data_IF_993741002780
#
_entry.id   IF_993741002780
#
_cell.length_a   1.000
_cell.length_b   1.000
_cell.length_c   1.000
_cell.angle_alpha   90.00
_cell.angle_beta   90.00
_cell.angle_gamma   90.00
#
_symmetry.space_group_name_H-M   'P 1'
#
loop_
_entity.id
_entity.type
_entity.pdbx_description
1 polymer ?
#
# COMPACT_ATOMS: atom_id res chain seq x y z
N UNK A 1 -26.98 27.85 9.33
CA UNK A 1 -28.04 26.86 9.76
C UNK A 1 -29.78 27.73 9.33
N UNK A 2 -30.26 27.26 8.48
CA UNK A 2 -31.50 27.50 8.23
C UNK A 2 -32.48 27.40 9.63
N UNK A 3 -33.47 27.84 10.00
CA UNK A 3 -34.57 27.64 10.86
C UNK A 3 -35.16 26.59 11.40
N UNK A 4 -35.07 25.56 9.66
CA UNK A 4 -35.69 24.10 9.44
C UNK A 4 -34.99 23.06 9.27
N UNK A 5 -33.52 23.39 9.99
CA UNK A 5 -32.36 22.49 9.56
C UNK A 5 -31.42 22.47 10.68
N UNK A 6 -31.23 21.07 11.27
CA UNK A 6 -30.97 21.24 12.49
C UNK A 6 -29.52 19.60 12.49
N UNK A 7 -28.26 19.74 12.75
CA UNK A 7 -27.17 19.21 12.70
C UNK A 7 -27.12 18.96 14.42
N UNK A 8 -27.15 17.35 14.05
CA UNK A 8 -27.28 16.55 15.26
C UNK A 8 -25.56 16.08 14.93
N UNK A 9 -24.44 15.85 16.39
CA UNK A 9 -22.97 15.32 16.39
C UNK A 9 -23.32 14.11 17.18
N UNK A 10 -22.82 12.84 17.12
CA UNK A 10 -22.54 12.02 17.82
C UNK A 10 -21.02 11.78 17.83
N UNK A 11 -20.46 12.25 19.14
CA UNK A 11 -19.22 11.72 19.66
C UNK A 11 -18.96 10.71 20.10
N UNK A 12 -18.05 9.35 20.06
CA UNK A 12 -18.26 8.37 20.85
C UNK A 12 -16.70 7.87 21.30
N UNK A 13 -16.16 7.30 22.03
CA UNK A 13 -14.96 7.09 22.36
C UNK A 13 -14.89 5.56 21.83
N UNK A 14 -13.91 5.19 20.60
CA UNK A 14 -14.47 3.48 19.81
C UNK A 14 -13.96 2.75 20.74
N UNK A 15 -13.43 2.65 21.96
CA UNK A 15 -13.18 1.47 22.98
C UNK A 15 -14.72 1.26 23.43
N UNK A 16 -15.78 2.10 23.25
CA UNK A 16 -17.05 1.43 23.93
C UNK A 16 -18.05 1.33 22.85
N UNK A 17 -17.88 1.80 21.43
CA UNK A 17 -18.62 1.83 20.22
C UNK A 17 -18.13 1.38 19.13
N UNK A 18 -18.60 0.45 18.34
CA UNK A 18 -18.00 0.10 16.88
C UNK A 18 -19.27 0.93 15.78
N UNK A 19 -18.86 0.62 14.51
CA UNK A 19 -19.82 0.90 13.52
C UNK A 19 -21.42 0.79 13.80
N UNK A 20 -21.49 -0.47 13.85
CA UNK A 20 -22.95 -1.21 13.88
C UNK A 20 -23.47 -0.67 15.56
N UNK A 21 -22.70 0.12 16.66
CA UNK A 21 -23.35 0.67 17.71
C UNK A 21 -23.88 1.95 17.46
N UNK A 22 -23.26 2.14 16.52
CA UNK A 22 -23.47 3.61 15.81
C UNK A 22 -25.28 3.53 14.87
N UNK A 23 -25.06 2.33 14.32
CA UNK A 23 -26.51 2.27 13.80
C UNK A 23 -27.56 2.12 14.83
N UNK A 24 -27.38 1.42 16.09
CA UNK A 24 -28.30 0.96 16.91
C UNK A 24 -28.61 2.31 17.40
N UNK A 25 -27.68 2.58 18.20
CA UNK A 25 -28.04 4.39 19.04
C UNK A 25 -29.06 4.91 17.86
N UNK A 26 -28.57 5.25 16.89
CA UNK A 26 -28.77 6.11 15.63
C UNK A 26 -30.62 5.90 15.44
N UNK A 27 -30.65 3.87 15.26
CA UNK A 27 -32.27 3.57 15.11
C UNK A 27 -32.94 3.52 16.27
N UNK A 28 -32.59 3.46 17.40
CA UNK A 28 -33.09 3.69 18.82
C UNK A 28 -33.45 4.91 18.85
N UNK A 29 -32.82 5.71 18.80
CA UNK A 29 -32.93 7.59 18.99
C UNK A 29 -33.88 7.87 17.95
N UNK A 30 -33.89 7.53 16.52
CA UNK A 30 -35.00 7.89 15.37
C UNK A 30 -36.35 7.09 15.82
N UNK A 31 -36.90 6.08 16.52
CA UNK A 31 -37.29 5.21 16.30
C UNK A 31 -38.09 5.75 17.92
N UNK A 32 -37.46 6.66 18.23
CA UNK A 32 -38.02 6.93 19.74
C UNK A 32 -38.51 8.72 19.46
N UNK A 33 -38.07 9.31 18.76
CA UNK A 33 -38.15 10.62 18.24
C UNK A 33 -39.53 10.13 17.62
N UNK A 34 -39.68 9.41 16.51
CA UNK A 34 -40.90 9.27 15.45
C UNK A 34 -42.20 8.61 16.09
N UNK A 35 -42.09 8.60 17.45
CA UNK A 35 -43.11 7.94 18.69
C UNK A 35 -43.64 6.31 18.66
N UNK A 36 -42.56 5.83 18.01
CA UNK A 36 -42.13 4.74 18.19
C UNK A 36 -41.92 3.52 19.40
N UNK A 37 -41.60 3.89 21.00
CA UNK A 37 -41.89 3.52 21.99
C UNK A 37 -41.26 2.07 21.53
N UNK A 38 -40.53 1.46 21.93
CA UNK A 38 -40.44 0.44 22.18
C UNK A 38 -41.05 -0.17 23.25
N UNK A 39 -41.49 -1.06 23.54
CA UNK A 39 -41.81 -1.53 24.66
C UNK A 39 -40.85 -2.17 25.16
N UNK A 40 -40.75 -1.91 26.96
CA UNK A 40 -39.37 -2.54 27.32
C UNK A 40 -39.12 -4.00 27.34
N UNK A 41 -38.74 -4.67 26.28
CA UNK A 41 -37.90 -5.98 26.42
C UNK A 41 -36.80 -6.03 26.68
N UNK A 42 -36.48 -4.93 27.79
CA UNK A 42 -34.82 -4.87 28.41
C UNK A 42 -34.81 -6.23 29.48
N UNK A 43 -35.91 -7.20 30.00
CA UNK A 43 -35.89 -7.39 31.12
C UNK A 43 -34.95 -8.42 31.08
N UNK A 44 -34.04 -9.39 29.94
CA UNK A 44 -33.02 -10.36 30.06
C UNK A 44 -32.15 -10.09 29.19
N UNK A 45 -31.83 -9.18 28.34
CA UNK A 45 -30.55 -8.74 27.38
C UNK A 45 -28.98 -9.47 28.19
N UNK A 46 -27.94 -10.12 28.54
CA UNK A 46 -26.86 -9.87 28.96
C UNK A 46 -26.23 -8.52 28.60
N UNK A 47 -25.47 -7.20 28.68
CA UNK A 47 -25.05 -6.63 28.37
C UNK A 47 -23.39 -6.60 27.93
N UNK A 48 -22.82 -5.60 27.79
CA UNK A 48 -21.93 -5.78 27.46
C UNK A 48 -20.56 -5.93 28.07
N UNK A 49 -20.72 -5.87 29.38
CA UNK A 49 -20.55 -6.08 30.54
C UNK A 49 -20.07 -7.66 30.90
N UNK A 50 -21.44 -8.20 30.96
CA UNK A 50 -21.22 -10.13 30.80
C UNK A 50 -20.57 -10.47 29.85
N UNK A 51 -20.56 -9.73 28.51
CA UNK A 51 -19.89 -10.45 27.35
C UNK A 51 -18.09 -10.31 27.58
N UNK A 52 -18.12 -9.25 28.10
CA UNK A 52 -16.60 -8.69 28.30
C UNK A 52 -15.87 -9.64 29.34
N UNK A 53 -16.64 -9.80 29.94
CA UNK A 53 -16.60 -10.88 31.80
C UNK A 53 -16.33 -12.16 31.31
N UNK A 54 -16.83 -12.75 29.91
CA UNK A 54 -16.93 -14.04 29.51
C UNK A 54 -16.31 -14.23 28.55
N UNK A 55 -15.90 -13.24 27.90
CA UNK A 55 -14.62 -13.37 27.16
C UNK A 55 -13.32 -14.18 27.15
N UNK A 56 -12.81 -13.84 28.49
CA UNK A 56 -11.41 -14.47 28.70
C UNK A 56 -11.27 -16.27 28.63
N UNK A 57 -12.45 -16.71 29.08
CA UNK A 57 -12.48 -17.81 29.38
C UNK A 57 -12.95 -18.68 27.94
N UNK A 58 -13.68 -17.81 26.94
CA UNK A 58 -13.63 -18.19 25.70
C UNK A 58 -13.02 -18.00 24.80
N UNK A 59 -11.66 -17.02 24.96
CA UNK A 59 -10.59 -17.12 24.18
C UNK A 59 -9.34 -17.97 25.03
N UNK A 60 -9.58 -18.52 26.08
CA UNK A 60 -8.66 -19.67 26.46
C UNK A 60 -8.75 -20.96 26.07
N UNK A 61 -10.01 -20.74 25.54
CA UNK A 61 -10.76 -22.01 24.92
C UNK A 61 -9.83 -22.58 23.23
N UNK A 62 -9.37 -21.07 22.44
CA UNK A 62 -9.10 -21.44 21.18
C UNK A 62 -8.13 -20.73 20.76
N UNK A 63 -7.13 -20.25 22.19
CA UNK A 63 -6.22 -18.71 22.19
C UNK A 63 -4.80 -19.80 20.89
N UNK A 64 -4.28 -21.18 21.74
CA UNK A 64 -3.00 -21.92 21.52
C UNK A 64 -3.34 -22.17 19.89
N UNK A 65 -4.62 -22.47 19.64
CA UNK A 65 -4.47 -23.20 17.85
C UNK A 65 -4.71 -21.89 17.17
N UNK A 66 -5.23 -20.55 17.24
CA UNK A 66 -5.34 -19.13 17.22
C UNK A 66 -4.13 -18.80 16.86
N UNK A 67 -3.18 -18.78 17.92
CA UNK A 67 -1.92 -18.42 17.87
C UNK A 67 -0.65 -19.16 17.22
N UNK A 68 -1.10 -20.41 16.96
CA UNK A 68 -0.08 -21.50 15.68
C UNK A 68 -0.79 -20.82 14.50
N UNK A 69 -1.88 -20.91 14.39
CA UNK A 69 -2.44 -20.41 12.74
C UNK A 69 -1.85 -18.85 12.49
N UNK A 70 -1.77 -17.52 13.24
CA UNK A 70 -1.36 -16.47 12.90
C UNK A 70 0.13 -16.49 12.64
N UNK A 71 1.12 -17.62 13.78
CA UNK A 71 2.59 -17.44 13.78
C UNK A 71 2.63 -18.41 12.25
N UNK A 72 2.39 -19.23 11.41
CA UNK A 72 2.45 -20.11 10.30
C UNK A 72 1.86 -19.08 9.56
N UNK A 73 0.98 -17.90 9.60
CA UNK A 73 0.59 -17.50 8.54
C UNK A 73 1.57 -16.27 8.31
N UNK A 74 1.83 -15.77 9.32
CA UNK A 74 2.44 -13.90 9.33
C UNK A 74 4.16 -14.23 9.45
N UNK A 75 4.68 -15.82 9.52
CA UNK A 75 6.02 -15.90 9.36
C UNK A 75 6.30 -15.64 8.06
N UNK A 76 8.07 -14.88 7.94
CA UNK A 76 8.32 -14.30 7.20
C UNK A 76 7.56 -12.99 6.61
N UNK A 77 6.78 -12.39 6.64
CA UNK A 77 5.94 -11.24 6.51
C UNK A 77 6.80 -10.52 6.32
N UNK A 78 6.91 -9.21 5.55
CA UNK A 78 8.35 -8.23 5.72
C UNK A 78 7.49 -7.76 7.04
N UNK A 79 7.95 -6.53 7.46
CA UNK A 79 7.91 -5.81 8.37
C UNK A 79 6.94 -4.51 8.27
N UNK A 80 7.75 -4.48 6.85
CA UNK A 80 6.48 -2.84 6.32
C UNK A 80 6.23 -3.05 4.94
N UNK A 81 5.17 -2.48 4.46
CA UNK A 81 4.74 -2.40 3.19
C UNK A 81 5.55 -1.09 2.77
N UNK A 82 6.54 -1.24 1.20
CA UNK A 82 6.80 -0.08 0.82
C UNK A 82 6.09 0.85 -0.05
N UNK A 83 5.18 1.74 0.32
CA UNK A 83 4.13 2.45 -0.29
C UNK A 83 4.94 3.54 -0.52
N UNK A 84 4.56 3.65 -2.23
CA UNK A 84 5.51 4.93 -2.62
C UNK A 84 5.00 6.10 -2.08
N UNK A 85 5.66 6.88 -0.97
CA UNK A 85 5.11 7.81 0.17
C UNK A 85 5.90 8.88 -0.94
N UNK A 86 5.01 9.71 -0.83
CA UNK A 86 5.50 11.52 -1.78
C UNK A 86 6.65 12.24 -0.63
N UNK A 87 6.26 11.95 0.63
CA UNK A 87 7.35 12.35 2.38
C UNK A 87 7.89 10.97 2.84
N UNK A 88 9.17 11.24 3.35
CA UNK A 88 9.75 10.55 4.58
C UNK A 88 8.92 10.49 5.48
N UNK A 89 9.18 8.96 5.74
CA UNK A 89 8.10 8.73 7.32
C UNK A 89 8.81 9.42 8.43
N UNK A 90 8.15 10.33 9.55
CA UNK A 90 8.44 10.68 10.43
C UNK A 90 9.31 9.46 11.60
N UNK A 91 9.90 9.75 12.75
CA UNK A 91 10.28 9.25 13.61
C UNK A 91 9.43 9.39 14.51
N UNK A 92 8.32 9.52 13.99
CA UNK A 92 6.94 9.41 15.42
C UNK A 92 5.46 9.60 14.34
N UNK A 93 4.87 8.81 14.53
CA UNK A 93 3.73 8.56 14.42
C UNK A 93 2.82 10.04 14.34
N UNK A 94 2.34 10.57 13.21
CA UNK A 94 2.02 12.18 13.03
C UNK A 94 0.96 12.08 13.41
N UNK A 95 -0.50 10.67 13.10
CA UNK A 95 -1.90 10.64 13.14
C UNK A 95 -2.09 11.62 12.26
N UNK A 96 -1.45 12.87 11.32
CA UNK A 96 -2.11 13.58 10.65
C UNK A 96 -2.98 12.85 9.31
N UNK A 97 -4.55 13.01 9.02
CA UNK A 97 -4.69 12.32 7.96
C UNK A 97 -5.73 13.23 7.22
N UNK A 98 -6.47 12.62 6.03
CA UNK A 98 -7.32 13.46 5.06
C UNK A 98 -8.28 12.47 4.45
N UNK A 99 -9.05 12.82 3.81
CA UNK A 99 -10.13 12.17 3.31
C UNK A 99 -10.30 12.62 1.43
N UNK A 100 -10.14 10.77 0.90
CA UNK A 100 -10.18 11.38 -0.12
C UNK A 100 -11.28 10.09 -1.11
N UNK A 101 -12.36 11.21 -1.39
CA UNK A 101 -13.42 10.47 -1.80
C UNK A 101 -13.92 10.50 -3.28
N UNK A 102 -14.33 9.53 -3.93
CA UNK A 102 -14.64 8.77 -5.12
C UNK A 102 -15.51 8.34 -5.42
N UNK A 103 -16.76 8.61 -6.10
CA UNK A 103 -17.84 8.32 -6.97
C UNK A 103 -17.31 7.64 -7.87
N UNK A 104 -17.82 6.26 -7.97
CA UNK A 104 -17.94 5.64 -9.52
C UNK A 104 -18.97 4.92 -9.92
N UNK A 105 -20.14 6.00 -10.54
CA UNK A 105 -21.12 5.40 -10.17
C UNK A 105 -21.20 4.29 -12.44
N UNK A 106 -22.10 3.28 -11.91
CA UNK A 106 -22.03 2.04 -12.72
C UNK A 106 -21.21 1.08 -12.55
N UNK A 107 -19.86 1.08 -11.68
CA UNK A 107 -19.27 0.26 -11.28
C UNK A 107 -19.68 -1.28 -11.04
N UNK A 108 -20.62 -1.13 -10.38
CA UNK A 108 -21.01 -2.61 -10.09
C UNK A 108 -22.57 -3.16 -11.32
N UNK A 109 -22.39 -2.16 -12.25
CA UNK A 109 -23.15 -2.29 -13.47
C UNK A 109 -22.06 -3.43 -14.41
N UNK A 110 -20.77 -3.42 -14.60
CA UNK A 110 -20.34 -4.29 -15.08
C UNK A 110 -20.50 -5.97 -14.72
N UNK A 111 -21.24 -6.31 -13.60
CA UNK A 111 -21.11 -7.55 -13.25
C UNK A 111 -21.98 -8.26 -13.99
N UNK A 112 -21.00 -9.22 -14.66
CA UNK A 112 -21.65 -10.43 -15.30
C UNK A 112 -21.84 -11.87 -14.04
N UNK A 113 -22.80 -11.60 -13.30
CA UNK A 113 -22.80 -13.31 -13.20
C UNK A 113 -24.06 -13.48 -12.81
N UNK A 114 -24.51 -14.52 -12.97
CA UNK A 114 -25.67 -15.57 -11.96
C UNK A 114 -24.97 -16.28 -11.09
N UNK A 115 -23.75 -15.82 -10.46
CA UNK A 115 -22.86 -16.58 -9.60
C UNK A 115 -23.86 -16.55 -8.03
N UNK A 116 -24.55 -17.49 -7.62
CA UNK A 116 -25.23 -17.66 -6.32
C UNK A 116 -23.96 -17.91 -4.91
N UNK A 117 -23.78 -16.05 -4.45
CA UNK A 117 -23.13 -15.86 -3.13
C UNK A 117 -24.23 -14.81 -2.57
N UNK A 118 -23.46 -14.16 -1.60
CA UNK A 118 -24.66 -12.81 -1.25
C UNK A 118 -23.95 -11.51 -2.28
N UNK A 119 -24.89 -10.77 -2.37
CA UNK A 119 -23.69 -9.72 -3.08
C UNK A 119 -22.83 -8.70 -2.69
N UNK A 120 -22.96 -9.29 -1.00
CA UNK A 120 -21.87 -8.46 -0.30
C UNK A 120 -20.64 -8.99 0.06
N UNK A 121 -20.75 -10.34 -0.14
CA UNK A 121 -19.95 -10.57 0.06
C UNK A 121 -18.94 -11.19 -1.03
N UNK A 122 -19.50 -11.21 -2.06
CA UNK A 122 -18.73 -10.69 -3.46
C UNK A 122 -17.95 -9.85 -3.99
N UNK A 123 -18.99 -8.68 -3.00
CA UNK A 123 -18.14 -7.37 -3.40
C UNK A 123 -16.89 -6.76 -2.42
N UNK A 124 -17.19 -7.92 -1.25
CA UNK A 124 -15.80 -7.77 -0.24
C UNK A 124 -14.55 -8.75 -1.22
N UNK A 125 -15.04 -9.70 -1.16
CA UNK A 125 -14.16 -10.35 -1.97
C UNK A 125 -13.27 -9.72 -3.09
N UNK A 126 -14.27 -8.98 -4.02
CA UNK A 126 -13.51 -8.43 -5.67
C UNK A 126 -12.70 -7.14 -5.14
N UNK A 127 -13.66 -6.58 -4.28
CA UNK A 127 -13.08 -5.32 -3.55
C UNK A 127 -11.36 -5.67 -3.39
N UNK A 128 -11.36 -6.12 -2.20
CA UNK A 128 -10.23 -7.02 -1.41
C UNK A 128 -9.07 -6.91 -2.01
N UNK A 129 -9.84 -7.93 -3.00
CA UNK A 129 -8.29 -8.55 -4.38
C UNK A 129 -8.33 -7.57 -5.29
N UNK A 130 -9.03 -6.68 -5.33
CA UNK A 130 -8.06 -5.60 -6.20
C UNK A 130 -7.66 -4.57 -5.32
N UNK A 131 -7.81 -4.37 -4.26
CA UNK A 131 -6.67 -3.73 -3.02
C UNK A 131 -5.74 -4.15 -3.59
N UNK A 132 -5.84 -5.50 -3.06
CA UNK A 132 -4.28 -6.35 -2.79
C UNK A 132 -3.21 -6.47 -4.43
N UNK A 133 -4.38 -6.73 -5.36
CA UNK A 133 -3.42 -6.70 -6.80
C UNK A 133 -2.84 -5.00 -6.58
N UNK A 134 -3.72 -3.98 -6.65
CA UNK A 134 -3.13 -2.57 -6.77
C UNK A 134 -2.17 -2.68 -6.23
N UNK A 135 -2.11 -2.24 -4.70
CA UNK A 135 -0.95 -2.40 -3.62
C UNK A 135 0.47 -3.06 -4.34
N UNK A 136 0.44 -4.71 -4.30
CA UNK A 136 1.20 -5.13 -5.19
C UNK A 136 2.30 -4.95 -6.14
N UNK A 137 1.44 -4.18 -7.45
CA UNK A 137 1.86 -3.31 -8.26
C UNK A 137 2.14 -2.24 -7.94
N UNK A 138 1.67 -1.02 -6.83
CA UNK A 138 2.17 -0.24 -6.76
C UNK A 138 3.85 -0.56 -5.53
N UNK A 139 3.97 -1.09 -5.15
CA UNK A 139 4.62 -1.76 -4.25
C UNK A 139 6.11 -2.46 -4.75
N UNK A 140 5.25 -3.18 -5.73
CA UNK A 140 6.57 -3.89 -6.80
C UNK A 140 6.45 -5.38 -5.22
N UNK A 141 6.09 -5.72 -4.87
CA UNK A 141 6.05 -6.25 -3.42
C UNK A 141 5.07 -7.95 -3.59
N UNK A 142 5.65 -9.05 -3.94
CA UNK A 142 4.82 -10.13 -4.68
C UNK A 142 4.13 -10.67 -3.07
N UNK A 143 4.82 -10.65 -1.79
CA UNK A 143 3.93 -10.80 -0.96
C UNK A 143 3.58 -9.38 -0.04
N UNK A 144 2.88 -9.20 0.72
CA UNK A 144 2.32 -8.52 0.87
C UNK A 144 0.65 -8.66 2.12
N UNK A 145 0.30 -7.96 3.25
CA UNK A 145 -0.90 -7.91 4.23
C UNK A 145 -1.85 -6.70 4.38
N UNK A 146 -2.98 -7.19 4.46
CA UNK A 146 -3.68 -5.72 4.90
C UNK A 146 -5.05 -6.82 5.76
N UNK A 147 -5.05 -5.44 6.63
CA UNK A 147 -5.91 -5.04 7.60
C UNK A 147 -7.37 -5.37 7.52
N UNK A 148 -8.19 -6.28 7.70
CA UNK A 148 -9.49 -5.89 7.55
C UNK A 148 -10.45 -6.39 9.07
N UNK A 149 -10.93 -5.31 9.38
CA UNK A 149 -12.26 -5.32 10.42
C UNK A 149 -13.03 -6.28 10.28
N UNK A 150 -13.36 -6.73 11.38
CA UNK A 150 -14.30 -8.14 11.20
C UNK A 150 -14.67 -8.20 12.46
N UNK A 151 -16.25 -8.32 12.55
CA UNK A 151 -17.29 -8.35 13.88
C UNK A 151 -17.69 -9.63 14.27
N UNK A 152 -17.41 -9.53 15.43
CA UNK A 152 -17.20 -10.53 17.00
C UNK A 152 -19.04 -11.09 17.11
N UNK A 153 -19.78 -9.93 16.51
CA UNK A 153 -21.23 -10.36 16.89
C UNK A 153 -21.77 -11.83 16.14
N UNK A 154 -21.44 -13.01 16.74
CA UNK A 154 -21.56 -14.30 16.13
C UNK A 154 -22.91 -14.99 16.55
N UNK A 155 -23.59 -14.13 17.44
CA UNK A 155 -24.77 -14.39 18.08
C UNK A 155 -26.00 -13.62 18.77
N UNK A 156 -26.99 -13.90 18.54
CA UNK A 156 -28.30 -13.12 18.69
C UNK A 156 -28.25 -12.30 19.51
N UNK A 157 -28.09 -12.53 20.82
CA UNK A 157 -27.73 -11.75 22.30
C UNK A 157 -26.92 -10.38 21.97
N UNK A 158 -26.22 -10.91 21.34
CA UNK A 158 -24.49 -9.96 20.66
C UNK A 158 -25.37 -9.07 19.66
N UNK A 159 -25.99 -9.14 19.17
CA UNK A 159 -26.56 -8.38 17.62
C UNK A 159 -26.96 -7.37 17.73
N UNK A 160 -27.69 -6.82 18.96
CA UNK A 160 -28.30 -5.58 18.98
C UNK A 160 -27.65 -4.89 20.46
N UNK A 161 -26.43 -5.32 20.59
CA UNK A 161 -25.33 -5.09 21.83
C UNK A 161 -24.79 -3.88 21.43
N UNK A 162 -24.81 -2.61 22.77
CA UNK A 162 -23.84 -1.05 22.13
C UNK A 162 -22.17 -2.15 22.78
N UNK A 163 -21.54 -1.71 21.90
CA UNK A 163 -19.82 -1.89 22.14
C UNK A 163 -19.31 -2.15 21.79
N UNK A 164 -18.00 -2.62 21.52
CA UNK A 164 -16.36 -3.04 20.58
C UNK A 164 -16.57 -4.19 20.35
N UNK A 165 -17.02 -4.59 19.71
CA UNK A 165 -17.09 -6.20 18.62
C UNK A 165 -16.65 -6.22 17.51
N UNK A 166 -15.21 -5.38 16.98
CA UNK A 166 -14.72 -5.58 15.91
C UNK A 166 -12.95 -5.66 16.54
N UNK A 167 -12.75 -7.11 15.97
CA UNK A 167 -11.20 -7.17 15.61
C UNK A 167 -10.82 -7.24 14.97
N UNK A 168 -9.51 -6.53 14.13
CA UNK A 168 -8.90 -6.54 13.20
C UNK A 168 -7.95 -8.06 13.12
N UNK A 169 -8.48 -8.26 11.66
CA UNK A 169 -7.71 -9.82 11.18
C UNK A 169 -6.83 -9.62 9.87
N UNK A 170 -5.68 -9.84 9.68
CA UNK A 170 -4.66 -9.93 8.58
C UNK A 170 -4.92 -11.01 7.93
N UNK A 171 -5.39 -10.43 6.05
CA UNK A 171 -5.09 -10.95 5.18
C UNK A 171 -4.08 -10.55 4.10
N UNK A 172 -3.44 -11.82 4.43
CA UNK A 172 -2.17 -12.10 3.62
C UNK A 172 -1.79 -13.01 2.46
N UNK A 173 -2.11 -12.62 0.98
CA UNK A 173 -1.80 -13.03 0.04
C UNK A 173 -0.88 -13.15 -0.60
N UNK A 174 0.09 -13.86 -1.20
CA UNK A 174 1.01 -13.89 -1.82
C UNK A 174 0.57 -13.20 -2.99
N UNK A 175 1.45 -12.24 -4.25
CA UNK A 175 1.15 -12.25 -5.30
C UNK A 175 0.89 -13.55 -6.48
N UNK A 176 -0.15 -12.92 -7.13
CA UNK A 176 -0.44 -14.25 -7.96
C UNK A 176 -0.60 -13.63 -8.92
N UNK A 177 0.92 -13.81 -9.70
CA UNK A 177 1.47 -13.44 -10.88
C UNK A 177 0.98 -14.38 -11.73
N UNK A 178 0.30 -15.50 -12.33
CA UNK A 178 -0.06 -16.22 -12.97
C UNK A 178 -1.61 -16.49 -12.89
N UNK A 179 -2.34 -16.62 -13.47
CA UNK A 179 -3.73 -16.87 -13.12
C UNK A 179 -5.14 -16.26 -13.66
N UNK A 180 -6.57 -16.70 -13.58
CA UNK A 180 -7.47 -16.18 -13.93
C UNK A 180 -7.86 -14.96 -13.03
N UNK A 181 -8.48 -13.67 -13.12
CA UNK A 181 -9.36 -12.96 -11.89
C UNK A 181 -9.64 -13.72 -11.16
N UNK A 182 -10.75 -14.46 -11.66
CA UNK A 182 -11.55 -15.71 -11.14
C UNK A 182 -10.93 -16.54 -10.19
N UNK A 183 -9.87 -17.17 -9.85
CA UNK A 183 -8.69 -17.50 -9.52
C UNK A 183 -8.26 -16.98 -8.36
N UNK A 184 -7.72 -15.95 -8.54
CA UNK A 184 -6.92 -15.12 -7.52
C UNK A 184 -7.88 -14.50 -6.35
N UNK A 185 -9.59 -14.09 -7.15
CA UNK A 185 -10.31 -14.00 -5.99
C UNK A 185 -11.13 -14.89 -5.19
N UNK A 186 -10.99 -16.05 -5.77
CA UNK A 186 -11.35 -17.38 -4.95
C UNK A 186 -9.79 -17.56 -3.63
N UNK A 187 -8.82 -17.38 -4.12
CA UNK A 187 -7.73 -17.51 -3.08
C UNK A 187 -8.22 -16.62 -2.14
N UNK A 188 -8.22 -15.04 -2.70
CA UNK A 188 -8.56 -14.06 -1.56
C UNK A 188 -9.41 -14.11 -0.45
N UNK A 189 -10.47 -15.58 -1.29
CA UNK A 189 -11.45 -15.37 -0.37
C UNK A 189 -11.44 -16.72 0.78
N UNK A 190 -10.26 -17.50 0.32
CA UNK A 190 -10.03 -18.81 0.80
C UNK A 190 -9.16 -17.94 2.52
N UNK A 191 -8.22 -17.31 2.10
CA UNK A 191 -7.59 -16.46 3.00
C UNK A 191 -8.38 -15.92 4.24
N UNK A 192 -9.06 -14.96 3.51
CA UNK A 192 -10.37 -14.50 4.60
C UNK A 192 -11.10 -15.48 5.36
N UNK A 193 -11.81 -16.51 4.68
CA UNK A 193 -12.15 -17.26 5.45
C UNK A 193 -11.39 -18.45 6.64
N UNK A 194 -10.21 -18.60 6.01
CA UNK A 194 -9.10 -18.93 7.28
C UNK A 194 -8.90 -17.86 8.34
N UNK A 195 -8.66 -16.41 7.84
CA UNK A 195 -8.75 -16.01 9.04
C UNK A 195 -9.83 -15.03 9.83
N UNK A 196 -10.91 -15.07 9.58
CA UNK A 196 -12.25 -15.74 9.78
C UNK A 196 -12.50 -16.60 11.05
N UNK A 197 -12.52 -18.05 10.51
CA UNK A 197 -11.99 -18.84 11.90
C UNK A 197 -11.12 -18.63 13.07
N UNK A 198 -9.73 -18.03 12.45
CA UNK A 198 -9.16 -17.54 13.62
C UNK A 198 -9.43 -15.94 14.43
N UNK A 199 -10.41 -15.26 13.79
CA UNK A 199 -11.16 -13.85 14.35
C UNK A 199 -11.31 -13.78 15.93
N UNK A 200 -11.54 -14.59 16.88
CA UNK A 200 -11.30 -14.44 18.01
C UNK A 200 -10.30 -14.30 18.80
N UNK A 201 -8.93 -14.04 18.44
CA UNK A 201 -7.59 -14.01 19.12
C UNK A 201 -7.59 -12.56 18.77
N UNK A 202 -8.10 -11.86 19.74
CA UNK A 202 -7.29 -10.11 19.99
C UNK A 202 -6.40 -9.86 19.34
N UNK A 203 -6.14 -8.69 18.46
CA UNK A 203 -4.63 -8.17 17.58
C UNK A 203 -3.98 -7.75 18.82
N UNK A 204 -4.17 -7.16 19.51
CA UNK A 204 -3.38 -6.94 20.51
C UNK A 204 -2.35 -7.90 21.30
N UNK A 205 -3.06 -9.09 21.70
CA UNK A 205 -1.95 -10.33 21.53
C UNK A 205 -1.66 -10.89 20.74
N UNK A 206 -2.24 -10.90 19.78
CA UNK A 206 -1.21 -11.37 18.35
C UNK A 206 0.14 -10.13 18.29
N UNK A 207 -0.20 -9.11 18.39
CA UNK A 207 0.86 -8.33 18.12
C UNK A 207 2.40 -8.46 19.45
N UNK A 208 1.15 -8.68 20.33
CA UNK A 208 2.22 -8.76 21.58
C UNK A 208 3.18 -10.19 21.46
N UNK A 209 2.48 -11.26 21.51
CA UNK A 209 3.19 -12.28 21.23
C UNK A 209 3.72 -12.45 19.68
N UNK A 210 3.67 -12.22 18.59
CA UNK A 210 4.60 -12.16 17.26
C UNK A 210 5.61 -10.75 17.06
N UNK A 211 5.07 -9.84 17.55
CA UNK A 211 5.76 -8.22 17.19
C UNK A 211 5.86 -7.94 18.56
N UNK A 212 6.75 -8.65 19.28
CA UNK A 212 7.44 -8.00 20.45
C UNK A 212 7.84 -6.94 20.91
N UNK A 213 9.25 -6.79 19.44
CA UNK A 213 10.22 -5.60 19.19
C UNK A 213 9.76 -4.52 18.09
N UNK A 214 8.31 -4.39 18.08
CA UNK A 214 7.68 -3.11 17.02
C UNK A 214 8.16 -2.11 17.12
N UNK A 215 8.32 -1.50 15.64
CA UNK A 215 8.73 0.34 15.37
C UNK A 215 7.91 0.76 15.70
N UNK A 216 7.55 1.83 16.45
CA UNK A 216 6.33 3.05 16.97
C UNK A 216 5.93 4.03 15.73
N UNK A 217 6.56 3.87 14.63
CA UNK A 217 6.43 4.77 13.73
C UNK A 217 5.30 3.84 12.50
N UNK A 218 4.89 2.19 12.92
CA UNK A 218 3.91 2.03 12.10
C UNK A 218 3.09 1.00 13.14
N UNK A 219 2.03 0.38 12.30
CA UNK A 219 1.11 -0.34 12.58
C UNK A 219 2.06 -2.19 12.45
N UNK A 220 2.11 -3.01 13.47
CA UNK A 220 2.92 -4.24 12.76
C UNK A 220 1.81 -5.66 11.93
N UNK A 221 2.02 -5.69 11.17
CA UNK A 221 1.71 -7.15 10.32
C UNK A 221 1.39 -5.84 8.68
N UNK A 222 0.80 -5.05 9.02
CA UNK A 222 -0.19 -4.34 8.06
C UNK A 222 -0.18 -2.44 8.06
N UNK A 223 -0.16 -1.74 7.13
CA UNK A 223 0.03 -0.08 7.41
C UNK A 223 -1.20 -0.06 6.26
N UNK A 224 -1.74 -0.99 5.24
CA UNK A 224 -3.10 -0.59 4.89
C UNK A 224 -4.60 -1.70 5.54
N UNK A 225 -4.82 -0.91 5.78
CA UNK A 225 -6.56 -1.55 5.95
C UNK A 225 -7.54 -1.39 4.87
N UNK A 226 -8.35 -2.84 4.41
CA UNK A 226 -9.31 -2.53 4.00
C UNK A 226 -11.07 -2.77 4.47
N UNK A 227 -12.02 -1.74 3.96
CA UNK A 227 -13.04 -2.28 4.78
C UNK A 227 -14.56 -2.17 3.79
N UNK A 228 -15.40 -2.78 3.64
CA UNK A 228 -16.80 -2.80 2.80
C UNK A 228 -17.48 -1.84 3.82
N UNK A 229 -17.75 -0.98 3.61
CA UNK A 229 -18.81 0.25 4.71
C UNK A 229 -20.06 0.00 4.28
N UNK A 230 -21.43 -0.22 4.80
CA UNK A 230 -22.48 -0.56 4.59
C UNK A 230 -22.99 0.96 5.21
N UNK A 231 -23.51 1.44 4.46
CA UNK A 231 -24.29 2.88 5.14
C UNK A 231 -25.37 2.53 5.88
N UNK A 232 -25.86 3.14 7.31
CA UNK A 232 -26.37 2.77 8.05
C UNK A 232 -27.84 2.64 7.83
N UNK A 233 -28.83 1.56 8.02
CA UNK A 233 -30.25 1.89 7.66
C UNK A 233 -30.77 2.83 8.91
N UNK A 234 -31.04 4.13 7.83
CA UNK A 234 -31.86 5.13 8.85
C UNK A 234 -33.37 5.17 8.86
N UNK A 235 -33.85 4.94 9.88
CA UNK A 235 -35.60 4.63 9.71
C UNK A 235 -35.65 5.81 9.30
N UNK A 236 -36.56 5.66 8.53
CA UNK A 236 -38.01 6.89 7.68
C UNK A 236 -38.66 7.64 9.10
N UNK A 237 -38.40 8.58 9.24
CA UNK A 237 -39.24 9.20 10.20
C UNK A 237 -40.13 10.32 10.15
N UNK A 238 -41.38 10.71 10.23
CA UNK A 238 -42.33 10.96 9.65
C UNK A 238 -42.41 13.08 9.65
N UNK A 239 -42.05 13.77 8.11
CA UNK A 239 -41.59 15.33 8.49
C UNK A 239 -40.23 15.08 8.77
N UNK A 240 -39.24 14.22 8.44
CA UNK A 240 -37.88 14.67 8.85
C UNK A 240 -36.89 13.80 7.78
N UNK A 241 -36.41 14.80 6.89
CA UNK A 241 -34.84 14.28 5.88
C UNK A 241 -34.11 14.20 6.47
N UNK A 242 -33.71 13.17 6.79
CA UNK A 242 -31.92 12.84 7.20
C UNK A 242 -31.14 12.29 6.59
N UNK A 243 -30.00 12.97 6.40
CA UNK A 243 -28.53 13.10 6.01
C UNK A 243 -27.75 12.64 6.79
N UNK A 244 -27.12 11.62 6.42
CA UNK A 244 -25.81 11.00 7.26
C UNK A 244 -24.22 11.34 6.91
N UNK A 245 -23.96 11.80 7.48
CA UNK A 245 -22.51 12.29 6.63
C UNK A 245 -21.57 11.85 7.51
N UNK A 246 -19.92 11.60 7.33
CA UNK A 246 -19.31 11.38 8.20
C UNK A 246 -18.32 12.73 7.76
N UNK A 247 -17.32 12.55 8.89
CA UNK A 247 -16.82 14.02 9.34
C UNK A 247 -15.52 13.69 9.39
N UNK A 248 -14.70 14.04 8.26
CA UNK A 248 -12.99 14.33 8.57
C UNK A 248 -12.84 14.61 9.88
N UNK A 249 -12.29 14.37 10.24
CA UNK A 249 -11.24 14.26 11.93
C UNK A 249 -9.97 14.63 11.41
N UNK A 250 -9.34 15.00 10.66
CA UNK A 250 -8.01 15.62 9.91
C UNK A 250 -6.83 13.97 10.58
N UNK A 251 -7.52 13.23 10.70
CA UNK A 251 -6.47 11.84 11.63
C UNK A 251 -6.27 11.04 10.83
N UNK A 252 -5.28 10.24 10.74
CA UNK A 252 -5.52 8.91 10.25
C UNK A 252 -4.77 7.97 11.01
N UNK A 253 -4.93 6.57 11.54
CA UNK A 253 -4.44 5.56 12.76
C UNK A 253 -3.31 5.11 11.78
N UNK A 254 -3.19 4.74 10.01
CA UNK A 254 -2.75 3.69 9.48
C UNK A 254 -2.09 4.73 8.34
N UNK A 255 -1.53 4.17 7.58
CA UNK A 255 -0.69 4.72 6.06
C UNK A 255 -2.10 4.87 4.90
N UNK A 256 -2.62 4.13 4.62
CA UNK A 256 -4.38 4.22 4.49
C UNK A 256 -5.58 3.47 4.91
N UNK A 257 -6.36 3.87 4.92
CA UNK A 257 -7.21 3.10 4.94
C UNK A 257 -8.35 3.41 3.76
N UNK A 258 -8.60 1.99 2.99
CA UNK A 258 -9.71 2.20 1.87
C UNK A 258 -11.08 1.33 2.41
N UNK A 259 -12.06 2.20 2.16
CA UNK A 259 -13.47 2.32 2.11
C UNK A 259 -13.99 1.66 1.19
N UNK A 260 -15.19 1.12 0.80
CA UNK A 260 -15.52 0.54 -0.85
C UNK A 260 -17.28 0.29 0.20
N UNK A 261 -17.91 1.37 -0.83
CA UNK A 261 -19.11 1.16 -0.02
C UNK A 261 -20.40 1.24 -1.36
N UNK A 262 -21.43 0.48 -1.33
CA UNK A 262 -22.11 0.47 -2.57
C UNK A 262 -22.90 1.65 -2.36
N UNK A 263 -22.82 2.53 -3.73
CA UNK A 263 -24.00 3.79 -4.05
C UNK A 263 -24.77 3.28 -5.52
N UNK A 264 -25.91 2.27 -4.76
CA UNK A 264 -27.01 1.92 -5.84
C UNK A 264 -26.44 1.34 -6.95
N UNK A 265 -26.24 1.50 -8.40
CA UNK A 265 -25.70 0.54 -9.45
C UNK A 265 -23.63 1.07 -9.33
N UNK A 266 -23.34 1.63 -8.70
CA UNK A 266 -22.70 1.99 -8.61
C UNK A 266 -21.46 1.42 -7.07
N UNK A 267 -20.57 2.29 -6.75
CA UNK A 267 -19.58 2.16 -5.37
C UNK A 267 -18.96 3.94 -5.31
N UNK A 268 -19.01 3.98 -3.91
CA UNK A 268 -18.03 4.94 -3.61
C UNK A 268 -16.81 4.55 -2.91
N UNK A 269 -16.11 4.74 -3.15
CA UNK A 269 -14.60 4.65 -2.59
C UNK A 269 -14.34 5.97 -1.79
N UNK A 270 -14.26 5.49 -0.65
CA UNK A 270 -13.20 6.64 0.39
C UNK A 270 -11.77 5.86 0.76
N UNK A 271 -10.91 7.38 0.86
CA UNK A 271 -9.53 6.70 1.12
C UNK A 271 -9.06 7.60 2.55
N UNK A 272 -8.80 7.04 3.80
CA UNK A 272 -7.69 7.57 4.65
C UNK A 272 -6.64 7.63 4.32
N UNK A 273 -5.98 8.60 4.84
CA UNK A 273 -4.37 8.62 4.39
C UNK A 273 -3.84 9.59 5.44
N UNK A 274 -2.78 9.35 5.81
CA UNK A 274 -1.51 9.87 6.56
C UNK A 274 -0.99 11.13 5.80
N UNK A 275 -1.67 11.75 5.48
CA UNK A 275 -1.53 13.33 4.73
C UNK A 275 -0.18 13.75 5.33
N UNK A 276 0.89 13.32 6.19
CA UNK A 276 2.50 13.65 6.22
C UNK A 276 3.05 12.41 5.38
N UNK A 277 2.39 11.18 4.87
CA UNK A 277 3.13 10.31 3.80
C UNK A 277 3.26 11.15 2.56
N UNK A 278 1.30 11.20 2.35
CA UNK A 278 0.77 11.28 0.85
C UNK A 278 0.21 12.53 0.63
N UNK A 279 0.36 13.11 -0.47
CA UNK A 279 -0.03 14.13 -1.62
C UNK A 279 -1.17 13.24 -1.70
N UNK A 280 -2.46 14.78 -1.65
CA UNK A 280 -3.65 14.19 -2.34
C UNK A 280 -3.69 13.95 -3.49
N UNK A 281 -2.79 14.38 -4.50
CA UNK A 281 -3.10 13.53 -6.03
C UNK A 281 -2.26 12.06 -6.01
N UNK A 282 -1.09 12.21 -5.05
CA UNK A 282 -1.24 10.54 -5.56
C UNK A 282 -1.95 9.57 -4.22
N UNK A 283 -2.80 10.06 -3.87
CA UNK A 283 -3.81 9.56 -3.48
C UNK A 283 -5.33 9.38 -4.32
N UNK A 284 -5.18 10.62 -5.31
CA UNK A 284 -6.41 10.29 -6.30
C UNK A 284 -5.77 9.24 -7.39
N UNK A 285 -4.95 9.26 -7.77
CA UNK A 285 -4.12 8.28 -8.70
C UNK A 285 -4.61 7.11 -8.51
N UNK A 286 -3.70 6.50 -6.99
CA UNK A 286 -3.95 5.25 -6.40
C UNK A 286 -5.48 5.21 -6.27
N UNK A 287 -6.13 5.69 -6.17
CA UNK A 287 -7.90 5.70 -6.21
C UNK A 287 -8.29 5.33 -7.21
N UNK A 288 -7.52 6.21 -8.38
CA UNK A 288 -8.16 5.77 -9.85
C UNK A 288 -7.63 4.64 -10.07
N UNK A 289 -6.42 3.79 -9.86
CA UNK A 289 -6.11 2.96 -10.20
C UNK A 289 -6.47 1.59 -9.72
N UNK A 290 -7.54 2.14 -8.56
CA UNK A 290 -7.97 0.50 -7.98
C UNK A 290 -9.41 0.82 -8.62
N UNK A 291 -9.81 1.77 -8.76
CA UNK A 291 -11.34 1.65 -9.17
C UNK A 291 -11.45 0.92 -10.67
N UNK A 292 -9.99 0.77 -11.46
CA UNK A 292 -10.33 0.47 -12.28
C UNK A 292 -9.96 -0.32 -12.61
N UNK A 293 -8.87 -1.51 -12.00
CA UNK A 293 -8.73 -2.76 -11.76
C UNK A 293 -10.29 -3.47 -11.04
N UNK A 294 -10.51 -2.56 -10.24
CA UNK A 294 -11.94 -3.20 -9.69
C UNK A 294 -13.09 -3.30 -11.00
N UNK A 295 -13.18 -2.39 -12.01
CA UNK A 295 -14.22 -2.38 -12.69
C UNK A 295 -13.42 -3.40 -13.42
N UNK A 296 -12.51 -3.89 -14.40
CA UNK A 296 -12.25 -4.45 -14.53
C UNK A 296 -12.45 -6.51 -14.33
N UNK A 297 -11.85 -6.29 -13.43
CA UNK A 297 -12.18 -7.84 -12.59
C UNK A 297 -13.22 -8.30 -12.40
N UNK A 298 -14.57 -7.27 -12.50
CA UNK A 298 -16.16 -7.37 -12.11
C UNK A 298 -16.06 -7.35 -13.71
N UNK A 299 -16.14 -6.85 -14.94
CA UNK A 299 -16.92 -6.91 -16.04
C UNK A 299 -16.22 -8.44 -16.56
N UNK A 300 -14.89 -8.77 -16.37
CA UNK A 300 -14.16 -10.31 -16.67
C UNK A 300 -13.52 -11.34 -15.99
N UNK A 301 -14.38 -12.01 -15.65
CA UNK A 301 -13.74 -12.69 -14.24
C UNK A 301 -12.67 -13.80 -14.92
N UNK A 302 -13.01 -14.56 -16.40
CA UNK A 302 -11.59 -15.03 -16.88
C UNK A 302 -10.65 -14.60 -17.05
N UNK A 303 -10.65 -13.11 -17.26
CA UNK A 303 -9.03 -12.38 -17.71
C UNK A 303 -7.94 -12.86 -16.69
N UNK A 304 -7.06 -12.96 -17.65
CA UNK A 304 -5.61 -12.88 -17.17
C UNK A 304 -5.48 -11.45 -16.17
N UNK A 305 -4.31 -12.06 -15.03
CA UNK A 305 -3.91 -10.95 -13.78
C UNK A 305 -3.04 -9.90 -14.35
N UNK A 306 -1.85 -10.73 -14.88
CA UNK A 306 -1.13 -9.90 -15.93
C UNK A 306 -1.76 -9.00 -17.37
N UNK A 307 -2.68 -8.82 -17.87
CA UNK A 307 -3.28 -8.27 -18.51
C UNK A 307 -4.54 -7.21 -18.10
N UNK A 308 -4.66 -6.87 -16.58
CA UNK A 308 -5.20 -5.96 -15.91
C UNK A 308 -3.98 -4.55 -16.07
N UNK A 309 -4.31 -3.47 -16.40
CA UNK A 309 -3.44 -2.70 -16.50
C UNK A 309 -4.10 -1.27 -15.37
N UNK A 310 -2.75 -0.89 -14.48
CA UNK A 310 -2.85 0.24 -13.41
C UNK A 310 -3.22 1.69 -14.44
N UNK A 311 -2.61 1.73 -15.64
CA UNK A 311 -3.21 2.66 -16.14
C UNK A 311 -3.92 2.83 -17.72
N UNK A 312 -4.71 3.87 -17.22
CA UNK A 312 -5.73 4.40 -18.06
C UNK A 312 -5.70 4.00 -19.99
N UNK A 313 -6.32 3.45 -20.65
CA UNK A 313 -6.31 3.42 -22.25
C UNK A 313 -6.60 4.34 -23.03
N UNK A 314 -6.78 5.72 -22.15
CA UNK A 314 -7.23 6.87 -22.67
C UNK A 314 -5.84 7.79 -22.92
N UNK A 315 -4.54 7.64 -22.50
CA UNK A 315 -3.74 8.77 -22.15
C UNK A 315 -2.99 8.08 -22.87
N UNK A 316 -2.75 8.91 -23.95
CA UNK A 316 -1.34 9.48 -24.69
C UNK A 316 -0.32 10.16 -23.67
N UNK A 317 -0.92 10.03 -22.69
CA UNK A 317 -0.29 10.61 -21.29
C UNK A 317 -0.55 9.12 -20.86
N UNK A 318 1.08 8.55 -20.85
CA UNK A 318 1.32 7.90 -19.39
C UNK A 318 0.57 8.25 -18.18
N UNK A 319 -0.08 7.98 -17.32
CA UNK A 319 -0.23 8.10 -16.52
C UNK A 319 1.46 8.74 -15.86
N UNK A 320 1.98 10.21 -15.28
CA UNK A 320 3.47 10.20 -15.23
C UNK A 320 3.59 8.95 -14.31
N UNK A 321 4.08 8.23 -14.65
CA UNK A 321 4.57 6.89 -14.14
C UNK A 321 4.70 7.36 -12.96
N UNK A 322 4.13 6.89 -11.93
CA UNK A 322 4.38 7.45 -10.76
C UNK A 322 5.86 7.66 -10.45
N UNK A 323 5.92 9.22 -11.11
CA UNK A 323 7.83 9.43 -10.93
C UNK A 323 8.36 9.08 -9.47
N UNK A 324 8.44 8.02 -9.58
CA UNK A 324 9.22 7.63 -7.82
C UNK A 324 10.37 8.31 -7.76
N UNK A 325 9.86 9.79 -7.02
CA UNK A 325 11.21 10.86 -6.68
C UNK A 325 11.86 9.71 -5.58
N UNK A 326 12.86 9.49 -5.60
CA UNK A 326 13.67 9.30 -4.35
C UNK A 326 13.57 10.16 -3.84
N UNK A 327 14.17 10.57 -2.42
CA UNK A 327 14.60 11.53 -1.59
C UNK A 327 15.26 12.80 -2.77
N UNK A 328 14.94 14.14 -2.74
CA UNK A 328 15.92 14.81 -3.75
C UNK A 328 16.69 15.65 -2.34
N UNK A 329 17.90 14.69 -3.05
CA UNK A 329 19.68 14.90 -2.23
C UNK A 329 19.98 16.36 -3.18
N UNK A 330 20.20 17.09 -2.59
CA UNK A 330 20.25 18.34 -3.07
C UNK A 330 22.08 18.13 -3.56
N UNK A 331 22.38 18.07 -4.54
CA UNK A 331 23.63 18.06 -4.91
C UNK A 331 24.60 18.91 -5.47
N UNK A 332 23.93 20.65 -4.80
CA UNK A 332 24.49 21.64 -5.39
C UNK A 332 25.78 22.00 -5.14
N UNK A 333 26.37 21.35 -4.28
CA UNK A 333 27.34 21.82 -3.31
C UNK A 333 28.41 20.52 -3.65
N UNK A 334 28.20 19.09 -4.15
CA UNK A 334 28.74 18.03 -4.28
C UNK A 334 29.82 17.81 -5.53
N UNK A 335 31.02 17.70 -4.87
CA UNK A 335 32.30 17.48 -6.70
C UNK A 335 31.65 16.44 -7.52
N UNK A 336 31.65 16.36 -8.95
CA UNK A 336 31.45 15.40 -9.82
C UNK A 336 32.61 14.47 -9.25
N UNK A 337 32.19 13.30 -9.76
CA UNK A 337 33.32 12.51 -9.86
C UNK A 337 34.60 12.31 -9.95
N UNK A 338 34.97 12.77 -10.92
CA UNK A 338 36.47 13.32 -11.40
C UNK A 338 36.86 14.44 -10.24
N UNK A 339 36.48 15.00 -10.23
CA UNK A 339 36.99 16.30 -9.03
C UNK A 339 36.90 15.64 -7.61
N UNK A 340 36.00 15.06 -7.53
CA UNK A 340 36.29 14.26 -6.11
C UNK A 340 37.49 13.04 -5.91
N UNK A 341 37.59 12.29 -6.92
CA UNK A 341 38.68 11.76 -7.32
C UNK A 341 40.06 12.74 -7.38
N UNK A 342 40.51 13.52 -7.97
CA UNK A 342 41.57 14.66 -7.83
C UNK A 342 41.77 15.30 -6.54
N UNK A 343 40.58 15.14 -5.77
CA UNK A 343 40.97 15.97 -3.78
C UNK A 343 41.09 15.20 -3.16
N UNK A 344 40.98 13.66 -3.61
CA UNK A 344 41.55 12.35 -2.81
C UNK A 344 42.87 12.19 -3.17
N UNK A 345 43.07 11.94 -4.50
CA UNK A 345 44.76 12.43 -4.82
C UNK A 345 45.68 13.15 -4.41
N UNK A 346 44.85 14.71 -4.39
CA UNK A 346 45.97 15.85 -3.63
C UNK A 346 45.60 15.54 -2.07
N UNK A 347 44.91 15.15 -1.01
CA UNK A 347 45.32 14.98 -0.02
C UNK A 347 45.87 13.60 0.06
N UNK A 348 45.86 12.32 -0.70
CA UNK A 348 46.77 10.87 0.25
C UNK A 348 47.18 10.21 -1.51
N UNK A 349 48.14 10.84 -2.29
CA UNK A 349 48.36 10.22 -3.50
C UNK A 349 48.68 8.79 -3.68
N UNK A 350 49.60 8.37 -2.55
CA UNK A 350 49.89 7.18 -2.52
C UNK A 350 48.90 6.21 -1.76
N UNK A 351 47.87 6.49 -1.20
CA UNK A 351 47.00 5.61 -0.98
C UNK A 351 46.24 4.66 -2.38
N UNK A 352 46.24 3.58 -1.90
CA UNK A 352 45.33 3.05 -2.88
C UNK A 352 43.87 3.52 -3.28
N UNK A 353 43.66 3.66 -4.45
CA UNK A 353 42.36 3.80 -4.72
C UNK A 353 41.66 2.92 -5.51
N UNK A 354 42.11 1.79 -6.12
CA UNK A 354 41.46 0.82 -6.95
C UNK A 354 42.14 -0.44 -6.69
N UNK A 355 41.64 -1.40 -6.47
CA UNK A 355 42.28 -3.02 -6.17
C UNK A 355 41.49 -3.94 -6.45
N UNK A 356 42.13 -4.52 -7.37
CA UNK A 356 41.43 -5.96 -8.23
C UNK A 356 42.19 -6.41 -9.44
N UNK A 357 42.17 -7.60 -9.82
CA UNK A 357 42.40 -8.65 -10.68
C UNK A 357 43.75 -8.57 -10.46
N UNK A 358 44.35 -8.38 -9.04
CA UNK A 358 45.68 -8.72 -8.95
C UNK A 358 46.58 -7.66 -8.83
N UNK A 359 46.12 -6.48 -9.23
CA UNK A 359 46.52 -5.28 -9.47
C UNK A 359 45.79 -3.59 -8.74
N UNK A 360 46.64 -3.43 -7.60
CA UNK A 360 46.00 -1.90 -7.06
C UNK A 360 46.75 -0.85 -8.10
N UNK A 361 46.12 0.22 -8.19
CA UNK A 361 46.65 1.55 -8.13
C UNK A 361 46.41 2.41 -7.02
N UNK A 362 47.29 3.44 -7.11
CA UNK A 362 46.98 4.41 -6.17
C UNK A 362 46.11 5.62 -6.96
N UNK A 363 45.67 6.55 -6.12
CA UNK A 363 45.29 7.44 -6.60
C UNK A 363 46.04 8.49 -7.30
N UNK A 364 47.12 9.08 -6.84
CA UNK A 364 48.42 9.25 -8.42
C UNK A 364 48.23 8.67 -9.36
N UNK A 365 48.59 7.55 -9.38
CA UNK A 365 48.26 6.68 -11.00
C UNK A 365 46.83 6.38 -11.00
N UNK A 366 46.13 6.91 -10.62
CA UNK A 366 44.63 6.53 -11.26
C UNK A 366 44.45 8.00 -11.96
N UNK A 367 44.92 9.38 -11.25
CA UNK A 367 45.15 10.55 -12.08
C UNK A 367 45.65 10.27 -13.31
N UNK A 368 46.99 10.61 -13.03
CA UNK A 368 47.60 10.21 -14.10
C UNK A 368 47.24 9.14 -15.96
N UNK A 369 46.59 8.45 -15.05
CA UNK A 369 46.24 7.29 -16.05
C UNK A 369 44.69 7.94 -16.92
N UNK A 370 44.14 8.55 -16.24
CA UNK A 370 42.31 9.34 -16.49
C UNK A 370 43.24 10.47 -17.14
N UNK A 371 44.16 11.05 -16.90
CA UNK A 371 44.32 12.41 -17.93
C UNK A 371 45.07 11.91 -19.33
N UNK A 372 46.16 10.83 -19.20
CA UNK A 372 46.85 10.48 -20.84
C UNK A 372 45.50 9.83 -21.42
N UNK A 373 44.17 8.99 -21.04
CA UNK A 373 43.19 8.56 -21.85
C UNK A 373 42.05 10.06 -21.95
N UNK A 374 41.97 11.13 -21.05
CA UNK A 374 41.37 12.30 -21.45
C UNK A 374 41.87 13.22 -22.91
N UNK A 375 43.01 13.36 -22.26
CA UNK A 375 44.27 14.09 -23.74
C UNK A 375 44.23 13.17 -25.12
N UNK A 376 43.90 12.13 -24.96
CA UNK A 376 43.73 11.11 -26.02
C UNK A 376 42.46 11.04 -26.81
N UNK A 377 41.27 11.03 -26.19
CA UNK A 377 40.40 11.03 -26.79
C UNK A 377 39.71 12.60 -27.04
N UNK A 378 40.17 13.58 -26.30
CA UNK A 378 39.46 15.16 -26.85
C UNK A 378 40.12 15.31 -28.25
N UNK A 379 41.25 14.70 -28.70
CA UNK A 379 40.94 15.28 -30.21
C UNK A 379 40.18 13.92 -31.39
N UNK A 380 39.66 12.97 -30.68
CA UNK A 380 39.11 12.21 -31.07
C UNK A 380 37.64 12.55 -31.60
N UNK A 381 37.49 13.73 -30.55
CA UNK A 381 35.85 13.73 -30.47
C UNK A 381 34.91 13.79 -29.59
N UNK A 382 35.76 12.79 -28.50
CA UNK A 382 34.76 13.06 -27.36
C UNK A 382 34.58 14.17 -26.30
N UNK A 383 33.15 14.37 -25.79
CA UNK A 383 32.51 15.03 -25.30
C UNK A 383 31.39 15.02 -24.84
N UNK A 384 30.80 16.30 -24.27
CA UNK A 384 29.69 16.28 -24.22
C UNK A 384 28.64 15.41 -25.04
N UNK A 385 27.80 14.14 -24.68
CA UNK A 385 26.82 13.79 -25.35
C UNK A 385 26.87 12.57 -26.50
N UNK A 386 28.51 12.42 -26.19
CA UNK A 386 29.50 11.84 -26.98
C UNK A 386 29.78 10.33 -26.44
N UNK A 387 28.74 9.32 -26.79
CA UNK A 387 29.58 7.78 -25.97
C UNK A 387 30.63 7.62 -26.63
N UNK A 388 31.31 6.59 -25.65
CA UNK A 388 32.74 5.84 -26.00
C UNK A 388 32.57 5.06 -25.08
N UNK A 389 32.68 3.67 -26.01
CA UNK A 389 32.57 2.29 -25.81
C UNK A 389 34.04 1.61 -25.32
N UNK A 390 33.95 1.25 -23.79
CA UNK A 390 35.01 0.59 -23.30
C UNK A 390 35.20 -0.97 -23.68
N UNK A 391 35.71 -1.25 -24.38
CA UNK A 391 36.12 -3.23 -24.49
C UNK A 391 37.22 -3.53 -24.03
N UNK A 392 36.70 -3.99 -22.03
CA UNK A 392 37.92 -4.18 -21.62
C UNK A 392 37.25 -5.10 -20.06
N UNK A 393 37.79 -6.03 -19.26
CA UNK A 393 37.97 -6.61 -18.77
C UNK A 393 37.46 -6.05 -17.26
N UNK A 394 36.87 -6.09 -16.30
CA UNK A 394 36.92 -5.54 -15.04
C UNK A 394 38.06 -5.66 -14.16
N UNK A 395 38.41 -4.52 -14.14
CA UNK A 395 39.38 -4.10 -12.66
C UNK A 395 39.88 -2.72 -13.18
N UNK A 396 41.04 -2.67 -12.63
CA UNK A 396 41.85 -1.18 -12.28
C UNK A 396 41.93 -0.15 -13.65
N UNK A 397 42.34 -0.80 -14.04
CA UNK A 397 42.16 -0.15 -15.92
C UNK A 397 41.05 0.44 -16.44
N UNK A 398 39.97 -0.54 -16.06
CA UNK A 398 38.57 0.28 -16.26
C UNK A 398 37.86 1.28 -15.81
N UNK A 399 38.68 1.23 -14.24
CA UNK A 399 38.00 2.30 -13.29
C UNK A 399 38.98 3.83 -13.81
N UNK A 400 40.23 3.55 -14.29
CA UNK A 400 41.39 4.77 -14.70
C UNK A 400 40.32 4.84 -15.91
N UNK A 401 40.10 4.18 -16.91
CA UNK A 401 39.30 4.42 -18.32
C UNK A 401 38.14 4.85 -18.31
N UNK A 402 37.04 4.43 -17.03
CA UNK A 402 35.78 5.62 -17.21
C UNK A 402 36.44 6.70 -16.26
N UNK A 403 37.10 6.89 -15.34
CA UNK A 403 37.31 8.13 -15.39
C UNK A 403 37.94 9.13 -16.10
N UNK A 404 38.78 8.43 -17.13
CA UNK A 404 40.14 9.62 -18.08
C UNK A 404 38.34 10.39 -18.93
N UNK A 405 37.45 8.85 -19.44
CA UNK A 405 35.73 9.22 -20.45
C UNK A 405 35.47 10.48 -19.94
N UNK A 406 35.08 10.35 -18.41
CA UNK A 406 34.12 11.34 -17.69
C UNK A 406 35.21 12.97 -17.45
N UNK A 407 36.75 12.53 -17.26
CA UNK A 407 37.36 13.80 -17.76
C UNK A 407 37.54 14.53 -18.84
N UNK A 408 37.12 13.63 -19.72
CA UNK A 408 36.80 13.93 -21.22
C UNK A 408 35.67 14.62 -21.17
N UNK A 409 34.79 14.93 -20.55
CA UNK A 409 33.40 15.40 -20.58
C UNK A 409 32.31 14.32 -21.28
N UNK A 410 32.60 12.85 -21.83
CA UNK A 410 32.25 12.33 -22.27
C UNK A 410 31.22 10.67 -21.53
N UNK A 411 30.61 10.24 -22.00
CA UNK A 411 29.56 9.15 -21.08
C UNK A 411 30.63 7.86 -21.96
N UNK A 412 30.92 7.04 -20.83
CA UNK A 412 30.99 6.04 -21.37
C UNK A 412 30.35 4.74 -20.91
N UNK A 413 30.62 3.49 -22.17
CA UNK A 413 29.91 2.66 -22.57
C UNK A 413 30.58 1.30 -21.87
N UNK A 414 30.24 0.15 -21.24
CA UNK A 414 31.42 -0.53 -21.06
C UNK A 414 30.37 -2.02 -21.86
N UNK A 415 31.25 -2.12 -22.46
CA UNK A 415 31.10 -3.81 -23.19
C UNK A 415 32.18 -4.77 -22.69
N UNK A 416 31.34 -5.93 -22.60
CA UNK A 416 32.02 -7.06 -22.57
C UNK A 416 32.61 -7.75 -23.14
N UNK A 417 34.09 -8.73 -23.45
CA UNK A 417 34.51 -8.55 -24.46
C UNK A 417 34.56 -10.10 -24.64
N UNK A 418 33.70 -10.72 -24.06
CA UNK A 418 33.63 -12.43 -23.94
C UNK A 418 32.10 -12.18 -25.18
N UNK A 419 31.30 -11.06 -25.35
CA UNK A 419 29.96 -11.07 -25.66
C UNK A 419 30.57 -11.47 -27.66
N UNK A 420 29.52 -12.34 -28.27
CA UNK A 420 29.61 -12.91 -29.09
C UNK A 420 30.13 -11.59 -30.42
N UNK A 421 30.29 -11.38 -31.56
CA UNK A 421 31.19 -10.83 -31.97
C UNK A 421 30.12 -10.05 -32.80
N UNK A 422 28.52 -10.54 -33.24
CA UNK A 422 27.52 -9.99 -33.29
C UNK A 422 26.68 -9.08 -32.58
N UNK A 423 26.82 -9.53 -31.48
CA UNK A 423 25.97 -8.51 -30.45
C UNK A 423 26.84 -7.20 -29.94
N UNK A 424 28.71 -7.28 -30.00
CA UNK A 424 29.02 -6.21 -29.75
C UNK A 424 29.05 -5.10 -31.21
N UNK A 425 28.87 -5.77 -32.33
CA UNK A 425 28.47 -4.67 -33.77
C UNK A 425 27.34 -4.36 -33.37
N UNK A 426 26.62 -4.85 -33.22
CA UNK A 426 24.64 -4.17 -32.81
C UNK A 426 24.83 -3.56 -31.22
N UNK A 427 25.16 -3.69 -30.59
CA UNK A 427 25.58 -2.36 -29.69
C UNK A 427 26.51 -1.42 -29.93
N UNK A 428 27.51 -1.35 -30.78
CA UNK A 428 28.63 -0.34 -31.45
C UNK A 428 27.40 0.11 -32.72
N UNK A 429 26.73 -0.67 -33.28
CA UNK A 429 25.94 0.15 -34.20
C UNK A 429 24.72 1.18 -33.60
N UNK A 430 24.18 1.45 -31.62
CA UNK A 430 23.34 1.93 -31.27
C UNK A 430 24.48 3.26 -30.68
N UNK A 431 25.40 2.98 -30.70
CA UNK A 431 26.16 4.05 -30.08
C UNK A 431 26.65 5.09 -31.00
N UNK A 432 26.45 4.72 -32.74
CA UNK A 432 26.67 5.73 -33.79
C UNK A 432 25.39 6.63 -34.17
#
# INVERSE_FOLDING_TARGET
MRPDAHLFVLAVHHSVCDEHSVEILLRDLLEDFGGRRREEKCASLADFGDYAHALPRRLALTRDGDLDYWRATLDGLPERLDLPADHPREKRASYRGALYVRECPGLLSARRSDVAGTAREDLYANGLAACLLTLSRYCGADDLAVGSPVSLRDSTPVANMVGMFVNPVVVRTPSAERGSVADYVSAVRHRVNEALEHRNLPFETLVSELAPHRDATHNPFFQVMFVLETRPAIPEVPGLDIEFRRLDTGTSKLDLTVFLRRAGDGAEITVEYNSGLFDAPTIAAMTDAYARVLREMLADPGRRLDELSLAGESSGDRPAAATMHGPRIDVSGEPLLPEAIARAAACAPEAAAVTGAGKTLSYAELERMADQLAGGLAPLGAGPDVPVALLMDPGPDMVAAMTGVHRAGAAYVPLDPDWPRERLEDALAQLA
#
